data_IF_852737985354
#
_entry.id   IF_852737985354
#
_cell.length_a   1.000
_cell.length_b   1.000
_cell.length_c   1.000
_cell.angle_alpha   90.00
_cell.angle_beta   90.00
_cell.angle_gamma   90.00
#
_symmetry.space_group_name_H-M   'P 1'
#
loop_
_entity.id
_entity.type
_entity.pdbx_description
1 polymer ?
#
# COMPACT_ATOMS: atom_id res chain seq x y z
N UNK A 1 30.52 -2.12 -54.64
CA UNK A 1 29.96 -2.09 -52.63
C UNK A 1 28.40 -2.51 -52.86
N UNK A 2 28.39 -3.95 -52.41
CA UNK A 2 26.99 -4.67 -52.08
C UNK A 2 26.60 -4.17 -50.60
N UNK A 3 25.44 -3.57 -50.47
CA UNK A 3 24.85 -3.21 -48.89
C UNK A 3 23.69 -4.25 -49.25
N UNK A 4 24.20 -5.03 -47.83
CA UNK A 4 23.17 -6.18 -47.51
C UNK A 4 21.79 -5.76 -46.52
N UNK A 5 21.03 -5.66 -46.66
CA UNK A 5 19.56 -5.21 -45.67
C UNK A 5 19.05 -6.37 -45.12
N UNK A 6 20.08 -6.64 -44.11
CA UNK A 6 18.81 -7.59 -43.25
C UNK A 6 17.82 -7.39 -42.62
N UNK A 7 16.76 -8.19 -43.21
CA UNK A 7 14.99 -7.58 -42.52
C UNK A 7 15.07 -8.72 -41.07
N UNK A 8 15.36 -7.61 -40.06
CA UNK A 8 15.33 -8.28 -38.49
C UNK A 8 13.47 -8.45 -38.41
N UNK A 9 12.93 -9.68 -38.46
CA UNK A 9 12.33 -10.15 -37.71
C UNK A 9 11.89 -9.96 -36.53
N UNK A 10 10.40 -8.90 -36.47
CA UNK A 10 9.49 -8.72 -35.35
C UNK A 10 9.19 -9.61 -34.97
N UNK A 11 9.12 -10.49 -34.05
CA UNK A 11 8.64 -11.86 -33.80
C UNK A 11 8.01 -11.95 -32.20
N UNK A 12 6.93 -12.01 -32.08
CA UNK A 12 6.29 -12.41 -30.58
C UNK A 12 5.72 -11.97 -29.28
N UNK A 13 6.05 -10.36 -29.19
CA UNK A 13 5.48 -9.87 -28.26
C UNK A 13 3.95 -9.31 -28.51
N UNK A 14 3.51 -10.06 -29.23
CA UNK A 14 1.98 -9.78 -29.65
C UNK A 14 0.87 -10.90 -29.29
N UNK A 15 1.41 -12.28 -29.47
CA UNK A 15 0.44 -13.49 -29.10
C UNK A 15 0.54 -13.45 -27.68
N UNK A 16 1.28 -13.16 -27.11
CA UNK A 16 1.27 -13.52 -25.56
C UNK A 16 -0.03 -12.12 -24.58
N UNK A 17 0.03 -11.13 -25.49
CA UNK A 17 -1.02 -10.29 -25.19
C UNK A 17 -2.35 -10.87 -25.21
N UNK A 18 -2.34 -11.18 -27.14
CA UNK A 18 -3.77 -11.28 -26.99
C UNK A 18 -4.38 -12.59 -26.17
N UNK A 19 -3.42 -13.97 -26.21
CA UNK A 19 -3.49 -15.15 -25.44
C UNK A 19 -3.99 -14.92 -23.73
N UNK A 20 -3.17 -14.05 -23.46
CA UNK A 20 -4.11 -13.20 -22.26
C UNK A 20 -5.08 -12.60 -21.98
N UNK A 21 -5.42 -11.72 -23.05
CA UNK A 21 -6.70 -11.06 -22.94
C UNK A 21 -8.19 -12.40 -23.02
N UNK A 22 -7.98 -13.55 -24.33
CA UNK A 22 -8.62 -13.97 -24.61
C UNK A 22 -9.12 -15.12 -23.41
N UNK A 23 -8.06 -15.57 -22.31
CA UNK A 23 -7.88 -16.55 -21.27
C UNK A 23 -8.66 -15.92 -20.26
N UNK A 24 -8.75 -14.45 -20.16
CA UNK A 24 -9.27 -13.46 -19.03
C UNK A 24 -10.77 -13.48 -19.63
N UNK A 25 -11.40 -12.80 -21.21
CA UNK A 25 -12.73 -13.18 -21.57
C UNK A 25 -13.10 -14.07 -21.64
N UNK A 26 -12.41 -15.64 -21.79
CA UNK A 26 -12.96 -16.89 -21.15
C UNK A 26 -13.19 -16.57 -19.79
N UNK A 27 -12.62 -16.58 -19.00
CA UNK A 27 -12.46 -16.36 -17.57
C UNK A 27 -14.11 -15.80 -16.86
N UNK A 28 -14.59 -14.31 -17.47
CA UNK A 28 -15.68 -13.99 -16.94
C UNK A 28 -16.89 -13.85 -18.08
N UNK A 29 -16.65 -14.94 -18.97
CA UNK A 29 -17.69 -15.27 -19.79
C UNK A 29 -18.70 -13.88 -20.45
N UNK A 30 -17.22 -12.98 -21.06
CA UNK A 30 -17.81 -11.81 -21.60
C UNK A 30 -17.42 -12.51 -23.13
N UNK A 31 -18.53 -11.88 -23.93
CA UNK A 31 -18.21 -12.62 -25.78
C UNK A 31 -17.39 -11.26 -25.99
N UNK A 32 -16.40 -12.12 -26.91
CA UNK A 32 -15.97 -10.48 -27.48
C UNK A 32 -15.91 -9.72 -28.77
N UNK A 33 -17.58 -9.77 -28.57
CA UNK A 33 -18.33 -9.08 -29.77
C UNK A 33 -18.35 -7.25 -29.66
N UNK A 34 -18.15 -6.99 -28.56
CA UNK A 34 -17.63 -5.26 -28.36
C UNK A 34 -16.56 -5.06 -28.30
N UNK A 35 -16.75 -4.12 -28.76
CA UNK A 35 -14.91 -3.70 -27.90
C UNK A 35 -15.29 -2.58 -26.66
N UNK A 36 -15.79 -2.84 -25.67
CA UNK A 36 -16.07 -2.19 -24.35
C UNK A 36 -14.79 -1.24 -24.21
N UNK A 37 -14.90 -0.26 -24.17
CA UNK A 37 -13.79 0.77 -23.84
C UNK A 37 -13.36 0.74 -22.55
N UNK A 38 -12.74 0.18 -22.05
CA UNK A 38 -12.13 0.23 -20.72
C UNK A 38 -11.90 1.69 -20.06
N UNK A 39 -12.09 2.36 -19.40
CA UNK A 39 -12.11 4.06 -18.62
C UNK A 39 -11.26 3.71 -17.49
N UNK A 40 -10.45 3.72 -16.83
CA UNK A 40 -9.95 3.84 -15.75
C UNK A 40 -9.56 5.53 -15.31
N UNK A 41 -10.29 6.17 -13.86
CA UNK A 41 -10.27 7.14 -13.20
C UNK A 41 -9.73 7.03 -12.00
N UNK A 42 -9.04 8.37 -11.67
CA UNK A 42 -8.33 8.50 -10.70
C UNK A 42 -9.78 8.71 -9.12
N UNK A 43 -9.59 7.72 -8.44
CA UNK A 43 -10.33 7.54 -7.26
C UNK A 43 -10.01 8.19 -6.38
N UNK A 44 -8.91 8.14 -5.83
CA UNK A 44 -8.38 9.26 -4.70
C UNK A 44 -6.72 9.45 -4.66
N UNK A 45 -6.24 10.29 -4.11
CA UNK A 45 -4.65 10.70 -3.60
C UNK A 45 -4.50 10.86 -1.93
N UNK A 46 -4.37 10.19 -1.86
CA UNK A 46 -3.61 10.29 0.16
C UNK A 46 -2.36 10.60 0.77
N UNK A 47 -1.80 10.30 1.31
CA UNK A 47 -0.91 10.36 2.14
C UNK A 47 -1.11 9.88 3.56
N UNK A 48 -0.04 8.95 3.73
CA UNK A 48 0.23 7.74 5.06
C UNK A 48 -0.93 6.84 4.68
N UNK A 49 -0.58 5.68 5.38
CA UNK A 49 -1.29 4.61 5.42
C UNK A 49 -1.80 4.33 7.35
N UNK A 50 -2.51 3.98 7.70
CA UNK A 50 -3.28 3.45 8.80
C UNK A 50 -2.47 2.96 9.64
N UNK A 51 -1.17 1.98 9.10
CA UNK A 51 0.04 1.58 9.56
C UNK A 51 1.09 2.66 9.99
N UNK A 52 1.48 3.60 9.07
CA UNK A 52 1.87 4.65 8.86
C UNK A 52 1.67 6.04 9.74
N UNK A 53 0.12 6.23 10.20
CA UNK A 53 0.23 7.00 10.95
C UNK A 53 -0.01 6.75 12.77
N UNK A 54 -0.23 5.16 12.55
CA UNK A 54 0.18 4.85 13.98
C UNK A 54 1.66 4.84 14.31
N UNK A 55 2.47 4.33 13.66
CA UNK A 55 3.95 4.48 13.52
C UNK A 55 4.73 6.22 14.10
N UNK A 56 4.26 7.06 13.56
CA UNK A 56 4.30 8.33 13.14
C UNK A 56 3.96 8.69 14.66
N UNK A 57 2.35 8.07 15.23
CA UNK A 57 1.76 9.12 16.07
C UNK A 57 2.65 8.38 17.63
N UNK A 58 3.20 7.59 17.35
CA UNK A 58 4.28 7.37 18.28
C UNK A 58 5.44 8.84 18.82
N UNK A 59 5.83 9.15 17.78
CA UNK A 59 6.61 10.08 17.85
C UNK A 59 6.08 11.22 18.86
N UNK A 60 4.91 11.42 18.96
CA UNK A 60 4.33 12.49 20.30
C UNK A 60 4.56 11.88 21.78
N UNK A 61 5.25 11.22 21.92
CA UNK A 61 5.46 10.74 23.07
C UNK A 61 6.84 11.16 23.76
N UNK A 62 7.34 11.06 24.91
CA UNK A 62 8.66 11.21 25.28
C UNK A 62 8.97 10.59 26.63
N UNK A 63 9.61 10.74 27.72
CA UNK A 63 10.33 10.30 28.45
C UNK A 63 11.12 11.62 29.33
N UNK A 64 11.12 11.72 30.75
CA UNK A 64 12.10 12.36 31.16
C UNK A 64 13.66 11.84 31.86
N UNK A 65 14.41 12.38 32.03
CA UNK A 65 15.45 11.86 32.42
C UNK A 65 15.68 12.54 33.70
N UNK A 66 16.40 11.72 34.52
CA UNK A 66 16.79 12.08 35.98
C UNK A 66 17.60 13.34 36.24
N UNK A 67 18.04 13.95 35.04
CA UNK A 67 18.53 15.31 35.22
C UNK A 67 17.11 16.28 34.90
N UNK A 68 16.38 15.73 34.73
CA UNK A 68 15.10 16.53 34.08
C UNK A 68 14.99 16.99 32.30
N UNK A 69 15.68 16.17 31.51
CA UNK A 69 15.79 16.71 30.55
C UNK A 69 14.78 15.84 29.79
N UNK A 70 13.78 16.25 28.51
CA UNK A 70 13.12 15.54 27.99
C UNK A 70 13.34 15.27 27.11
N UNK A 71 13.21 13.42 26.70
CA UNK A 71 13.88 12.88 25.30
C UNK A 71 12.67 12.78 24.63
N UNK A 72 12.23 13.58 23.47
CA UNK A 72 11.42 13.38 22.37
C UNK A 72 11.53 11.74 22.03
N UNK A 73 10.12 11.24 21.31
CA UNK A 73 9.79 10.15 20.72
C UNK A 73 10.21 10.58 19.45
N UNK A 74 9.46 11.76 18.97
CA UNK A 74 9.64 12.42 17.51
C UNK A 74 11.24 12.49 16.68
N UNK A 75 12.38 12.16 17.52
CA UNK A 75 13.81 12.10 16.70
C UNK A 75 13.38 10.89 16.38
N UNK A 76 13.01 9.71 16.35
CA UNK A 76 13.06 8.25 15.89
C UNK A 76 12.16 8.12 14.84
N UNK A 77 10.40 8.90 15.72
CA UNK A 77 9.60 8.22 14.77
C UNK A 77 9.08 9.60 13.76
N UNK A 78 9.86 10.16 13.40
CA UNK A 78 9.98 11.30 12.30
C UNK A 78 9.50 10.31 11.00
N UNK A 79 9.22 10.66 9.70
CA UNK A 79 9.13 10.25 8.24
C UNK A 79 10.38 11.20 7.45
N UNK A 80 10.90 10.62 7.04
CA UNK A 80 11.79 11.54 6.04
C UNK A 80 10.91 11.48 4.92
N UNK A 81 10.22 10.12 4.59
CA UNK A 81 9.46 10.48 3.60
C UNK A 81 8.01 9.88 3.48
N UNK A 82 6.71 10.38 3.32
CA UNK A 82 5.63 10.15 4.17
C UNK A 82 5.12 9.31 2.85
N UNK A 83 4.32 8.05 2.95
CA UNK A 83 3.77 7.73 2.11
C UNK A 83 2.68 8.07 1.53
N UNK A 84 2.81 7.87 0.05
CA UNK A 84 1.60 8.15 -0.78
C UNK A 84 0.88 7.28 -1.78
N UNK A 85 -0.57 7.25 -1.26
CA UNK A 85 -1.08 6.27 -1.96
C UNK A 85 -2.20 6.60 -3.14
N UNK A 86 -1.72 6.38 -4.56
CA UNK A 86 -2.70 6.21 -5.25
C UNK A 86 -3.64 5.19 -5.70
N UNK A 87 -4.91 5.73 -5.61
CA UNK A 87 -6.26 4.67 -5.91
C UNK A 87 -7.03 5.15 -7.36
N UNK A 88 -7.23 3.72 -7.96
CA UNK A 88 -7.82 4.17 -9.46
C UNK A 88 -8.81 2.87 -9.76
N UNK A 89 -9.67 3.21 -10.45
CA UNK A 89 -10.83 2.50 -10.46
C UNK A 89 -10.83 2.25 -12.52
N UNK A 90 -10.84 1.21 -13.14
CA UNK A 90 -11.21 0.80 -14.55
C UNK A 90 -12.96 0.10 -14.07
N UNK A 91 -13.21 0.93 -14.82
CA UNK A 91 -14.80 0.57 -15.34
C UNK A 91 -14.79 -0.80 -16.18
N UNK A 92 -15.47 -1.70 -15.77
CA UNK A 92 -15.24 -3.15 -16.96
C UNK A 92 -16.82 -3.13 -17.41
N UNK A 93 -17.59 -2.81 -16.78
CA UNK A 93 -19.20 -2.51 -16.98
C UNK A 93 -19.97 -1.18 -16.75
N UNK A 94 -21.01 -0.57 -16.97
CA UNK A 94 -21.36 0.35 -16.00
C UNK A 94 -22.06 0.40 -14.65
N UNK A 95 -21.61 -1.03 -13.94
CA UNK A 95 -22.06 -0.89 -12.66
C UNK A 95 -20.84 -1.74 -11.59
N UNK A 96 -19.89 -2.21 -12.46
CA UNK A 96 -18.89 -3.16 -12.32
C UNK A 96 -17.55 -2.66 -12.62
N UNK A 97 -16.50 -2.58 -11.56
CA UNK A 97 -15.21 -2.27 -11.84
C UNK A 97 -14.02 -2.64 -11.19
N UNK A 98 -12.91 -2.86 -11.66
CA UNK A 98 -11.57 -3.47 -10.99
C UNK A 98 -11.26 -2.21 -9.82
N UNK A 99 -10.41 -1.80 -8.73
CA UNK A 99 -10.37 -0.67 -7.86
C UNK A 99 -9.03 -1.48 -8.20
N UNK A 100 -7.77 -0.36 -8.47
CA UNK A 100 -6.32 -0.91 -8.13
C UNK A 100 -5.91 0.30 -7.59
N UNK A 101 -4.57 0.27 -6.84
CA UNK A 101 -3.49 1.41 -6.60
C UNK A 101 -2.42 0.98 -5.99
N UNK A 102 -1.96 1.91 -5.71
CA UNK A 102 -0.27 1.21 -5.10
C UNK A 102 0.31 2.64 -4.27
N UNK A 103 0.84 2.03 -2.94
CA UNK A 103 1.60 3.16 -1.94
C UNK A 103 3.08 3.20 -2.06
N UNK A 104 3.82 4.03 -1.71
CA UNK A 104 5.05 4.51 -2.23
C UNK A 104 6.01 3.96 -1.05
N UNK A 105 5.19 3.64 -0.10
CA UNK A 105 6.04 2.92 0.99
C UNK A 105 6.28 4.29 1.90
N UNK A 106 6.88 4.26 3.29
CA UNK A 106 7.41 5.42 4.09
C UNK A 106 8.69 5.01 4.56
N UNK A 107 9.58 6.23 4.72
CA UNK A 107 11.10 5.79 5.24
C UNK A 107 11.25 7.02 6.53
N UNK A 108 11.19 6.60 7.53
CA UNK A 108 11.51 7.08 9.05
C UNK A 108 12.74 6.69 9.14
N UNK A 109 13.28 7.06 11.04
CA UNK A 109 14.58 6.77 10.86
C UNK A 109 14.60 5.64 11.81
N UNK A 110 13.66 5.03 12.38
CA UNK A 110 13.60 4.21 13.24
C UNK A 110 12.91 3.03 12.90
N UNK A 111 12.05 3.54 11.47
CA UNK A 111 10.77 2.44 11.08
C UNK A 111 10.87 2.26 9.51
N UNK A 112 10.36 1.50 8.47
CA UNK A 112 10.11 2.14 7.18
C UNK A 112 8.59 0.74 7.01
N UNK A 113 8.09 1.93 5.79
CA UNK A 113 6.74 0.83 5.42
C UNK A 113 7.07 0.69 4.15
N UNK A 114 7.06 -0.52 3.73
CA UNK A 114 7.40 -1.14 2.37
C UNK A 114 5.72 -0.53 1.44
N UNK A 115 6.51 -0.46 -0.12
CA UNK A 115 5.39 0.25 -1.22
C UNK A 115 4.49 -1.21 -0.99
N UNK A 116 3.36 -0.74 -1.37
CA UNK A 116 1.60 -1.99 -0.81
C UNK A 116 1.39 -1.21 -2.86
N UNK A 117 0.79 -2.26 -3.12
CA UNK A 117 -0.31 -2.44 -4.11
C UNK A 117 -2.13 -2.92 -3.94
N UNK A 118 -3.03 -2.23 -4.32
CA UNK A 118 -4.01 -2.55 -3.77
C UNK A 118 -4.64 -2.82 -5.05
N UNK A 119 -5.50 -4.58 -4.51
CA UNK A 119 -6.05 -5.07 -5.70
C UNK A 119 -7.35 -4.81 -5.12
N UNK A 120 -8.69 -4.71 -5.96
CA UNK A 120 -10.58 -5.51 -5.64
C UNK A 120 -11.28 -4.84 -6.80
N UNK A 121 -12.08 -5.04 -6.27
CA UNK A 121 -13.36 -5.18 -6.98
C UNK A 121 -14.92 -4.49 -6.62
N UNK A 122 -15.43 -3.72 -7.59
CA UNK A 122 -16.54 -2.50 -6.79
C UNK A 122 -17.42 -3.19 -8.09
N UNK A 123 -18.52 -3.54 -7.44
CA UNK A 123 -20.13 -3.39 -8.16
C UNK A 123 -20.71 -2.61 -7.24
N UNK A 124 -22.16 -2.34 -8.20
CA UNK A 124 -23.07 -1.56 -7.79
C UNK A 124 -24.37 -2.33 -8.45
N UNK A 125 -25.18 -1.94 -7.77
CA UNK A 125 -26.91 -2.03 -7.65
C UNK A 125 -27.69 -1.40 -7.53
N UNK A 126 -28.37 -0.91 -8.71
CA UNK A 126 -29.89 0.29 -8.26
C UNK A 126 -31.07 -0.08 -8.14
N UNK A 127 -31.37 -0.89 -6.87
CA UNK A 127 -32.64 -1.55 -6.39
C UNK A 127 -33.82 -0.08 -6.81
N UNK A 128 -33.70 0.32 -7.03
CA UNK A 128 -34.68 1.93 -7.75
C UNK A 128 -33.64 2.73 -7.71
N UNK A 129 -34.61 3.99 -8.83
CA UNK A 129 -34.21 4.90 -9.10
C UNK A 129 -32.76 6.06 -8.55
N UNK A 130 -33.86 5.58 -7.29
CA UNK A 130 -32.74 6.90 -6.18
C UNK A 130 -32.16 5.86 -5.56
N UNK A 131 -31.55 4.80 -5.23
CA UNK A 131 -31.02 4.69 -4.40
C UNK A 131 -29.86 3.27 -5.24
N UNK A 132 -28.85 3.46 -4.60
CA UNK A 132 -27.46 2.30 -5.25
C UNK A 132 -27.03 2.00 -3.71
N UNK A 133 -26.74 0.94 -3.69
CA UNK A 133 -26.52 -0.31 -2.80
C UNK A 133 -24.72 -0.86 -3.98
N UNK A 134 -23.52 -0.31 -3.19
CA UNK A 134 -22.51 -0.32 -3.60
C UNK A 134 -21.52 -1.27 -2.55
N UNK A 135 -20.86 -2.21 -3.45
CA UNK A 135 -20.37 -3.83 -2.49
C UNK A 135 -19.01 -3.46 -3.23
N UNK A 136 -17.57 -2.95 -2.46
CA UNK A 136 -16.58 -3.63 -2.91
C UNK A 136 -15.51 -4.33 -1.81
N UNK A 137 -14.60 -5.52 -2.69
CA UNK A 137 -13.89 -5.92 -2.10
C UNK A 137 -12.15 -5.61 -2.45
N UNK A 138 -11.49 -5.20 -1.69
CA UNK A 138 -10.38 -4.91 -1.60
C UNK A 138 -9.21 -5.85 -0.97
N UNK A 139 -8.06 -5.99 -1.66
CA UNK A 139 -6.70 -6.68 -0.86
C UNK A 139 -6.08 -5.65 -0.60
N UNK A 140 -4.61 -6.03 0.06
CA UNK A 140 -3.54 -5.59 -0.16
C UNK A 140 -2.14 -6.40 -0.06
N UNK A 141 -1.60 -5.76 -1.09
CA UNK A 141 -0.16 -7.13 -0.76
C UNK A 141 1.39 -5.71 -0.82
N UNK A 142 2.01 -6.05 0.72
CA UNK A 142 2.93 -5.31 0.87
C UNK A 142 2.55 -4.28 2.02
N UNK A 143 3.11 -3.03 2.01
CA UNK A 143 2.52 -2.10 3.16
C UNK A 143 3.09 -3.16 4.54
N UNK A 144 3.93 -3.91 4.92
CA UNK A 144 4.88 -4.38 6.04
C UNK A 144 5.37 -3.22 6.97
N UNK A 145 5.70 -3.25 7.61
CA UNK A 145 5.91 -2.67 8.74
C UNK A 145 7.21 -3.10 9.07
N UNK A 146 8.56 -2.27 8.74
CA UNK A 146 9.92 -2.88 9.45
C UNK A 146 10.23 -1.95 10.51
N UNK A 147 10.90 -2.35 11.65
CA UNK A 147 11.39 -1.25 12.50
C UNK A 147 13.24 -1.80 12.75
N UNK A 148 13.66 -0.43 12.50
CA UNK A 148 15.20 -0.71 12.99
C UNK A 148 15.51 -0.40 14.03
N UNK A 149 17.18 -0.96 14.36
CA UNK A 149 17.73 -0.88 15.87
C UNK A 149 17.82 0.23 15.72
N UNK A 150 18.07 0.81 16.98
CA UNK A 150 18.78 2.11 17.41
C UNK A 150 19.80 1.76 17.97
N UNK A 151 21.24 2.69 17.32
CA UNK A 151 22.65 1.83 17.70
C UNK A 151 23.39 3.07 19.06
N UNK A 152 23.74 2.22 19.96
CA UNK A 152 24.63 2.79 20.95
C UNK A 152 25.95 2.63 20.84
N UNK A 153 27.12 3.90 21.56
CA UNK A 153 28.00 3.82 20.91
C UNK A 153 28.79 4.08 22.33
N UNK A 154 29.24 3.40 23.02
CA UNK A 154 29.27 2.79 24.19
C UNK A 154 31.33 3.43 24.54
N UNK A 155 31.63 3.64 23.26
CA UNK A 155 33.11 4.37 23.49
C UNK A 155 33.79 3.50 23.34
N UNK A 156 34.68 3.15 24.29
CA UNK A 156 35.81 1.87 24.11
C UNK A 156 35.35 0.37 24.65
N UNK A 157 34.10 0.08 25.03
CA UNK A 157 33.15 -1.06 24.73
C UNK A 157 32.73 -1.30 23.66
N UNK A 158 32.80 -0.31 22.76
CA UNK A 158 31.92 -0.21 21.29
C UNK A 158 30.26 -0.34 21.06
N UNK A 159 30.30 -0.38 19.94
CA UNK A 159 28.44 0.14 19.31
C UNK A 159 27.67 -1.54 19.66
N UNK A 160 26.39 -1.24 19.79
CA UNK A 160 25.64 -2.16 20.28
C UNK A 160 24.20 -1.76 19.61
N UNK A 161 23.74 -2.62 19.08
CA UNK A 161 22.03 -2.32 18.38
C UNK A 161 21.40 -2.55 19.77
N UNK A 162 20.71 -1.42 20.06
CA UNK A 162 19.69 -1.33 21.47
C UNK A 162 18.25 -0.91 20.81
N UNK A 163 17.11 -1.04 21.92
CA UNK A 163 16.13 -0.52 21.76
C UNK A 163 15.88 1.10 21.90
N UNK A 164 15.37 1.86 20.81
CA UNK A 164 15.21 3.45 21.65
C UNK A 164 14.69 3.45 22.11
N UNK A 165 13.79 2.69 22.58
CA UNK A 165 12.68 3.06 23.85
C UNK A 165 13.33 2.11 25.18
N UNK A 166 14.20 2.79 25.76
CA UNK A 166 14.70 2.33 26.67
C UNK A 166 14.05 1.66 28.01
N UNK A 167 12.99 1.59 27.98
CA UNK A 167 11.51 1.00 28.98
C UNK A 167 11.05 -0.51 28.47
N UNK A 168 12.08 -1.07 26.78
CA UNK A 168 11.52 -2.12 26.68
C UNK A 168 12.25 -3.07 26.60
N UNK A 169 13.01 -3.36 27.52
CA UNK A 169 14.25 -3.79 27.95
C UNK A 169 14.67 -5.21 27.73
N UNK A 170 13.33 -6.58 27.46
CA UNK A 170 13.36 -7.81 27.45
C UNK A 170 12.88 -7.65 25.65
N UNK A 171 12.85 -6.89 25.01
CA UNK A 171 11.71 -6.79 23.40
C UNK A 171 13.19 -7.16 22.67
N UNK A 172 13.51 -7.67 21.82
CA UNK A 172 14.59 -7.17 20.47
C UNK A 172 14.18 -5.64 20.15
N UNK A 173 15.23 -5.13 19.73
CA UNK A 173 15.12 -3.88 19.08
C UNK A 173 13.89 -4.04 17.90
N UNK A 174 14.10 -4.74 16.92
CA UNK A 174 13.43 -4.96 15.80
C UNK A 174 11.87 -5.00 15.74
N UNK A 175 11.39 -5.35 17.26
CA UNK A 175 9.34 -6.15 17.17
C UNK A 175 9.00 -5.15 18.18
N UNK A 176 9.80 -3.85 18.81
CA UNK A 176 9.13 -3.00 19.67
C UNK A 176 7.86 -2.57 19.19
N UNK A 177 8.05 -1.96 17.53
CA UNK A 177 7.25 -1.37 17.28
C UNK A 177 5.94 -2.07 16.91
N UNK A 178 6.11 -3.05 16.36
CA UNK A 178 5.26 -4.24 16.09
C UNK A 178 4.57 -4.61 17.24
N UNK A 179 5.11 -4.62 18.28
CA UNK A 179 4.53 -4.91 19.31
C UNK A 179 3.19 -4.02 19.44
N UNK A 180 3.82 -2.80 19.78
CA UNK A 180 2.76 -1.12 20.24
C UNK A 180 1.92 -1.43 19.13
N UNK A 181 2.38 -1.25 17.67
CA UNK A 181 1.27 -0.93 17.05
C UNK A 181 0.24 -1.87 16.11
N UNK A 182 0.44 -3.35 16.62
CA UNK A 182 -0.34 -4.24 16.34
C UNK A 182 0.02 -4.16 15.00
N UNK A 183 1.47 -4.30 14.19
CA UNK A 183 1.73 -4.41 12.91
C UNK A 183 1.26 -5.16 12.25
N UNK A 184 0.29 -5.54 11.55
CA UNK A 184 -0.29 -6.17 10.51
C UNK A 184 -0.99 -5.47 9.08
N UNK A 185 -0.48 -5.13 8.08
CA UNK A 185 -1.55 -4.40 7.03
C UNK A 185 -2.96 -5.28 7.13
N UNK A 186 -4.21 -4.06 6.90
CA UNK A 186 -5.12 -4.92 6.21
C UNK A 186 -5.08 -5.37 5.26
N UNK A 187 -4.95 -6.95 4.97
CA UNK A 187 -4.28 -7.64 4.03
C UNK A 187 -6.14 -8.10 3.27
N UNK A 188 -7.03 -7.59 3.68
CA UNK A 188 -8.41 -7.47 3.20
C UNK A 188 -9.90 -7.11 3.06
N UNK A 189 -10.38 -5.65 2.90
CA UNK A 189 -11.44 -5.01 3.45
C UNK A 189 -12.80 -5.29 2.54
N UNK A 190 -13.41 -5.58 3.08
CA UNK A 190 -14.82 -5.45 2.47
C UNK A 190 -15.84 -4.49 2.88
N UNK A 191 -16.06 -3.83 1.98
CA UNK A 191 -17.11 -2.22 2.46
C UNK A 191 -18.17 -2.55 1.70
N UNK A 192 -19.77 -2.42 2.32
CA UNK A 192 -20.70 -2.16 1.79
C UNK A 192 -21.47 -0.50 2.34
N UNK A 193 -21.74 -0.17 1.25
CA UNK A 193 -22.17 1.60 1.15
C UNK A 193 -23.31 1.57 0.56
N UNK A 194 -24.76 2.01 0.95
CA UNK A 194 -25.99 1.87 0.44
C UNK A 194 -26.33 3.45 0.56
N UNK A 195 -26.77 4.24 -1.06
CA UNK A 195 -26.88 5.62 -0.72
C UNK A 195 -28.73 5.92 -1.29
N UNK A 196 -29.20 6.61 -0.89
CA UNK A 196 -30.31 7.15 -0.91
C UNK A 196 -30.67 8.34 -1.30
N UNK A 197 -31.12 8.80 -2.11
CA UNK A 197 -31.32 10.33 -3.17
C UNK A 197 -32.81 10.61 -2.86
N UNK A 198 -33.43 11.17 -2.06
CA UNK A 198 -33.87 11.98 -1.63
C UNK A 198 -35.20 12.90 -2.98
#
# INVERSE_FOLDING_TARGET
VVVSRTREKSGGKGGLRALAQLLLCALLGVSPAAAQEWTTSLVDIHQGSPLSDRARGLGNGGYELQNGTWVSFSQWYHASWVDMHVDLITQITENTGILWGFGTGEHGDKYSVEPSLKIGFLTQIHPNPNSTLSLSVTSMIGGNLTEKPCVADYGDLGTYSVNCRLAAGEMAPEETLKYLVNARPESMRLWLNYRLVF
#
